data_IF_781039966163
#
_entry.id   IF_781039966163
#
_cell.length_a   1.000
_cell.length_b   1.000
_cell.length_c   1.000
_cell.angle_alpha   90.00
_cell.angle_beta   90.00
_cell.angle_gamma   90.00
#
_symmetry.space_group_name_H-M   'P 1'
#
loop_
_entity.id
_entity.type
_entity.pdbx_description
1 polymer ?
#
# COMPACT_ATOMS: atom_id res chain seq x y z
N UNK A 1 -4.46 12.74 -23.48
CA UNK A 1 -4.07 10.77 -22.76
C UNK A 1 -2.71 10.69 -21.83
N UNK A 2 -3.34 10.57 -20.85
CA UNK A 2 -2.72 10.10 -19.38
C UNK A 2 -1.74 9.31 -19.57
N UNK A 3 -0.43 9.50 -19.98
CA UNK A 3 0.98 8.74 -20.01
C UNK A 3 1.01 7.68 -18.68
N UNK A 4 0.96 6.49 -18.72
CA UNK A 4 0.95 5.46 -18.04
C UNK A 4 2.60 5.81 -17.08
N UNK A 5 2.54 6.27 -15.78
CA UNK A 5 3.89 6.24 -14.55
C UNK A 5 3.86 5.06 -14.41
N UNK A 6 5.23 4.00 -14.61
CA UNK A 6 5.33 3.00 -13.90
C UNK A 6 5.67 2.66 -12.66
N UNK A 7 5.24 2.66 -11.56
CA UNK A 7 5.74 2.74 -10.37
C UNK A 7 5.64 0.84 -10.14
N UNK A 8 6.55 0.35 -9.79
CA UNK A 8 7.22 -1.17 -9.35
C UNK A 8 6.44 -1.38 -8.18
N UNK A 9 6.19 -1.83 -7.83
CA UNK A 9 5.59 -2.63 -6.21
C UNK A 9 6.81 -3.64 -5.60
N UNK A 10 7.73 -3.41 -5.05
CA UNK A 10 8.67 -4.29 -4.58
C UNK A 10 8.71 -4.81 -2.55
N UNK A 11 8.10 -6.05 -2.95
CA UNK A 11 8.48 -6.35 -1.52
C UNK A 11 6.81 -6.20 -0.65
N UNK A 12 6.16 -7.45 -0.62
CA UNK A 12 5.25 -7.26 0.68
C UNK A 12 5.85 -7.87 1.51
N UNK A 13 5.76 -7.65 2.91
CA UNK A 13 6.03 -8.26 3.97
C UNK A 13 5.30 -8.32 4.84
N UNK A 14 4.39 -9.37 5.28
CA UNK A 14 3.85 -9.74 6.32
C UNK A 14 4.08 -9.43 7.71
N UNK A 15 4.16 -8.87 8.57
CA UNK A 15 4.51 -9.28 10.10
C UNK A 15 3.34 -9.73 10.88
N UNK A 16 3.39 -10.99 11.43
CA UNK A 16 2.11 -11.26 12.64
C UNK A 16 3.25 -10.45 13.67
N UNK A 17 2.78 -9.84 14.83
CA UNK A 17 3.03 -9.27 15.57
C UNK A 17 2.65 -10.65 16.56
N UNK A 18 4.09 -11.37 17.26
CA UNK A 18 3.14 -12.34 18.46
C UNK A 18 2.45 -12.19 19.99
N UNK A 19 1.30 -12.81 19.85
CA UNK A 19 0.36 -12.98 21.29
C UNK A 19 1.25 -12.53 22.54
N UNK A 20 1.37 -11.20 23.21
CA UNK A 20 1.32 -11.04 24.66
C UNK A 20 0.86 -11.88 25.25
N UNK A 21 1.40 -12.96 26.24
CA UNK A 21 0.16 -13.93 27.01
C UNK A 21 0.53 -13.04 28.29
N UNK A 22 -0.30 -12.03 28.13
CA UNK A 22 -1.37 -11.51 29.20
C UNK A 22 -2.09 -12.37 29.94
N UNK A 23 -1.59 -12.78 31.38
CA UNK A 23 -2.50 -13.73 32.20
C UNK A 23 -3.54 -12.79 32.54
N UNK A 24 -4.58 -13.50 32.41
CA UNK A 24 -6.31 -13.32 32.63
C UNK A 24 -6.58 -12.54 30.85
N UNK A 25 -7.84 -13.58 30.28
CA UNK A 25 -8.64 -13.46 29.41
C UNK A 25 -9.22 -12.75 28.00
N UNK A 26 -7.52 -12.02 27.56
CA UNK A 26 -7.44 -10.94 26.56
C UNK A 26 -6.55 -12.04 25.63
N UNK A 27 -7.24 -12.47 24.64
CA UNK A 27 -6.64 -12.92 23.36
C UNK A 27 -6.13 -11.73 22.74
N UNK A 28 -5.14 -11.44 22.50
CA UNK A 28 -4.23 -10.31 22.16
C UNK A 28 -4.43 -10.53 20.48
N UNK A 29 -5.16 -10.57 19.94
CA UNK A 29 -5.72 -10.67 18.26
C UNK A 29 -4.14 -9.97 17.75
N UNK A 30 -3.12 -11.06 17.10
CA UNK A 30 -1.38 -10.23 16.53
C UNK A 30 -2.20 -9.13 15.93
N UNK A 31 -2.25 -8.48 15.60
CA UNK A 31 -2.13 -7.17 14.88
C UNK A 31 -1.34 -7.67 13.73
N UNK A 32 -1.68 -7.93 12.33
CA UNK A 32 -0.96 -7.95 11.15
C UNK A 32 -0.91 -6.54 10.67
N UNK A 33 -0.23 -6.91 9.87
CA UNK A 33 0.43 -5.80 8.72
C UNK A 33 0.67 -5.98 7.76
N UNK A 34 0.62 -5.02 6.55
CA UNK A 34 1.23 -5.42 5.14
C UNK A 34 2.40 -4.09 4.99
N UNK A 35 3.62 -4.64 5.06
CA UNK A 35 4.88 -3.55 4.38
C UNK A 35 4.61 -3.53 2.77
N UNK A 36 4.22 -2.37 2.67
CA UNK A 36 4.42 -2.01 0.91
C UNK A 36 5.60 -0.96 0.94
N UNK A 37 6.75 -1.50 -0.15
CA UNK A 37 7.55 -0.75 -0.69
C UNK A 37 7.30 -0.58 -2.03
N UNK A 38 8.05 0.39 -2.40
CA UNK A 38 8.09 0.62 -4.16
C UNK A 38 8.91 1.40 -4.73
N UNK A 39 9.54 1.64 -5.76
CA UNK A 39 10.66 2.31 -6.59
C UNK A 39 9.65 3.33 -7.03
N UNK A 40 10.08 4.35 -6.84
CA UNK A 40 9.54 5.57 -7.21
C UNK A 40 9.67 5.70 -8.63
N UNK A 41 8.88 6.27 -10.03
CA UNK A 41 9.19 6.32 -10.93
C UNK A 41 10.35 7.55 -11.35
N UNK A 42 10.99 7.31 -12.26
CA UNK A 42 11.68 8.25 -12.87
C UNK A 42 11.37 9.54 -12.99
N UNK A 43 11.12 10.79 -12.04
CA UNK A 43 10.47 11.71 -11.99
C UNK A 43 10.13 12.90 -13.36
N UNK A 44 9.26 12.82 -14.01
CA UNK A 44 9.50 13.69 -15.08
C UNK A 44 9.32 14.67 -15.41
N UNK A 45 10.43 15.36 -16.07
CA UNK A 45 10.90 17.01 -16.22
C UNK A 45 9.98 17.68 -16.27
N UNK A 46 9.90 18.55 -15.40
CA UNK A 46 8.87 19.57 -15.25
C UNK A 46 7.41 18.87 -14.30
N UNK A 47 7.44 17.97 -13.45
CA UNK A 47 6.88 17.28 -12.99
C UNK A 47 7.26 15.75 -11.64
N UNK A 48 7.79 16.73 -11.10
CA UNK A 48 8.57 15.62 -9.82
C UNK A 48 7.33 15.14 -9.21
N UNK A 49 7.95 13.56 -8.41
CA UNK A 49 6.68 13.27 -7.85
C UNK A 49 6.94 13.89 -6.09
N UNK A 50 5.42 14.59 -5.40
CA UNK A 50 5.91 14.97 -4.66
C UNK A 50 5.16 13.74 -3.50
N UNK A 51 4.30 13.08 -3.56
CA UNK A 51 3.51 11.96 -2.83
C UNK A 51 2.97 10.99 -3.55
N UNK A 52 2.64 10.55 -2.53
CA UNK A 52 1.96 8.75 -3.40
C UNK A 52 0.36 8.76 -2.95
N UNK A 53 -0.57 7.88 -3.39
CA UNK A 53 -2.00 7.89 -2.79
C UNK A 53 -1.99 6.00 -2.65
N UNK A 54 -2.21 5.44 -1.96
CA UNK A 54 -2.30 3.75 -1.58
C UNK A 54 -3.54 3.68 -1.58
N UNK A 55 -4.08 2.49 -2.67
CA UNK A 55 -5.38 2.23 -2.57
C UNK A 55 -5.40 0.45 -2.35
N UNK A 56 -6.09 -0.22 -2.12
CA UNK A 56 -6.43 -1.42 -1.04
C UNK A 56 -7.84 -2.07 -1.61
N UNK A 57 -7.64 -2.98 -2.56
CA UNK A 57 -8.73 -3.95 -2.98
C UNK A 57 -9.06 -5.51 -2.35
N UNK A 58 -10.28 -6.04 -1.69
CA UNK A 58 -10.27 -7.45 -1.07
C UNK A 58 -10.65 -8.11 -2.62
N UNK A 59 -10.59 -7.48 -4.01
CA UNK A 59 -11.39 -8.03 -5.30
C UNK A 59 -10.09 -7.65 -6.77
N UNK A 60 -9.56 -8.59 -6.85
CA UNK A 60 -8.33 -8.59 -7.76
C UNK A 60 -8.77 -7.61 -8.93
N UNK A 61 -8.39 -6.58 -9.49
CA UNK A 61 -8.34 -5.62 -10.49
C UNK A 61 -9.58 -4.63 -10.86
N UNK A 62 -10.36 -4.11 -9.40
CA UNK A 62 -11.16 -3.19 -9.19
C UNK A 62 -11.43 -3.27 -7.66
N UNK A 63 -12.26 -2.46 -7.73
CA UNK A 63 -13.27 -1.50 -6.26
C UNK A 63 -11.66 -1.17 -5.53
N UNK A 64 -10.87 -0.99 -5.61
CA UNK A 64 -9.62 -0.25 -4.96
C UNK A 64 -10.32 1.18 -4.45
N UNK A 65 -10.09 0.86 -3.00
CA UNK A 65 -10.56 2.26 -2.21
C UNK A 65 -8.81 3.01 -1.72
N UNK A 66 -8.79 4.17 -1.23
CA UNK A 66 -7.99 5.17 -1.23
C UNK A 66 -7.51 4.83 0.35
N UNK A 67 -6.99 4.05 1.06
CA UNK A 67 -6.40 3.92 2.29
C UNK A 67 -5.33 4.77 2.80
N UNK A 68 -4.24 5.33 2.29
CA UNK A 68 -3.65 6.74 2.74
C UNK A 68 -3.12 7.35 1.31
N UNK A 69 -3.19 8.63 1.26
CA UNK A 69 -2.84 9.87 0.66
C UNK A 69 -2.06 11.03 1.39
N UNK A 70 -1.21 11.21 0.34
CA UNK A 70 -0.09 12.17 0.75
C UNK A 70 1.58 11.80 1.27
N UNK A 71 1.87 10.10 1.10
CA UNK A 71 2.70 9.57 1.51
C UNK A 71 3.94 9.89 1.12
N UNK A 72 5.03 10.62 1.77
CA UNK A 72 6.16 11.39 1.30
C UNK A 72 7.02 10.43 0.94
N UNK A 73 7.02 8.98 1.28
CA UNK A 73 7.92 8.01 1.56
C UNK A 73 7.82 6.92 0.33
N UNK A 74 9.00 6.24 -0.58
CA UNK A 74 8.15 4.99 -1.48
C UNK A 74 8.07 3.74 -0.58
N UNK A 75 6.98 3.97 0.80
CA UNK A 75 6.61 3.15 1.46
C UNK A 75 5.38 2.97 2.37
N UNK A 76 4.68 2.71 2.46
CA UNK A 76 3.66 2.43 3.34
C UNK A 76 3.08 1.34 4.40
N UNK A 77 3.05 1.27 5.49
CA UNK A 77 2.30 0.11 6.37
C UNK A 77 0.83 0.36 6.82
N UNK A 78 -0.04 -0.58 6.13
CA UNK A 78 -1.09 -0.92 6.25
C UNK A 78 -1.56 -1.88 7.60
N UNK A 79 -1.48 -1.47 8.78
CA UNK A 79 -1.91 -1.98 9.98
C UNK A 79 -3.71 -2.42 10.07
N UNK A 80 -4.19 -2.15 9.05
CA UNK A 80 -5.57 -1.83 9.60
C UNK A 80 -6.11 -3.52 8.48
N UNK A 81 -5.12 -4.07 8.44
CA UNK A 81 -5.74 -5.81 7.76
C UNK A 81 -5.53 -6.67 8.54
N UNK A 82 -6.87 -7.65 7.96
CA UNK A 82 -7.35 -9.08 9.32
C UNK A 82 -6.67 -10.20 8.42
N UNK A 83 -6.56 -11.16 9.44
CA UNK A 83 -5.88 -12.48 9.41
C UNK A 83 -7.07 -13.57 8.57
N UNK A 84 -6.56 -14.11 7.67
CA UNK A 84 -6.92 -15.14 6.30
C UNK A 84 -7.85 -14.37 5.38
N UNK A 85 -7.07 -12.58 5.00
CA UNK A 85 -7.83 -12.20 4.29
C UNK A 85 -6.69 -11.94 2.94
N UNK A 86 -6.83 -11.84 1.61
CA UNK A 86 -6.34 -11.33 0.63
C UNK A 86 -6.95 -9.89 0.51
N UNK A 87 -5.49 -8.85 0.31
CA UNK A 87 -5.63 -7.53 -0.37
C UNK A 87 -5.18 -7.77 -1.34
N UNK A 88 -4.97 -6.48 -2.26
CA UNK A 88 -4.57 -6.18 -3.49
C UNK A 88 -4.37 -4.95 -3.60
N UNK A 89 -3.28 -4.35 -3.74
CA UNK A 89 -2.46 -2.65 -3.64
C UNK A 89 -2.66 -2.19 -4.88
N UNK A 90 -2.67 -0.87 -5.01
CA UNK A 90 -1.70 -0.03 -6.43
C UNK A 90 -1.93 1.06 -5.53
N UNK A 91 -0.94 2.04 -6.30
CA UNK A 91 -0.20 2.84 -5.98
C UNK A 91 -0.33 3.92 -7.21
N UNK A 92 -0.82 5.17 -6.49
CA UNK A 92 -0.37 6.05 -7.34
C UNK A 92 0.67 7.79 -7.42
N UNK A 93 1.63 8.30 -8.08
CA UNK A 93 1.78 9.05 -7.61
C UNK A 93 1.57 10.61 -7.89
N UNK A 94 1.40 11.48 -7.06
CA UNK A 94 1.24 12.90 -7.03
C UNK A 94 2.35 13.88 -7.00
N UNK A 95 2.29 14.84 -7.93
CA UNK A 95 3.17 16.00 -8.45
C UNK A 95 2.79 17.06 -7.57
N UNK A 96 3.90 17.94 -7.65
CA UNK A 96 3.73 19.21 -6.88
C UNK A 96 2.29 19.96 -7.37
N UNK A 97 1.77 20.01 -8.27
CA UNK A 97 0.90 20.94 -7.98
C UNK A 97 -1.06 19.83 -8.35
N UNK A 98 -0.69 18.64 -7.94
CA UNK A 98 -1.50 17.95 -7.41
C UNK A 98 -1.89 17.03 -8.57
N UNK A 99 -1.54 17.04 -9.31
CA UNK A 99 -2.09 15.53 -10.61
C UNK A 99 -1.17 14.22 -9.62
N UNK A 100 -2.21 13.56 -9.90
CA UNK A 100 -2.69 12.03 -10.06
C UNK A 100 -2.08 11.42 -11.45
N UNK A 101 -1.56 10.55 -11.07
CA UNK A 101 -1.31 9.41 -11.82
C UNK A 101 -2.15 8.29 -12.15
N UNK A 102 -2.23 7.49 -13.24
CA UNK A 102 -2.76 6.05 -13.08
C UNK A 102 -2.51 5.24 -12.14
N UNK A 103 -2.69 4.56 -11.60
CA UNK A 103 -2.56 3.45 -10.88
C UNK A 103 -1.42 2.21 -11.36
N UNK A 104 -0.43 2.06 -10.83
CA UNK A 104 0.96 0.78 -10.44
C UNK A 104 0.41 -0.31 -11.07
N UNK A 105 1.35 -1.10 -11.32
CA UNK A 105 0.93 -2.83 -11.14
C UNK A 105 0.07 -3.39 -9.76
N UNK A 106 -0.17 -3.77 -9.76
CA UNK A 106 -1.54 -4.57 -8.43
C UNK A 106 -0.60 -5.54 -7.87
N UNK A 107 -0.52 -5.36 -6.93
CA UNK A 107 0.52 -6.53 -5.93
C UNK A 107 -0.89 -7.04 -5.22
N UNK A 108 -0.16 -8.20 -4.64
CA UNK A 108 -1.64 -9.48 -3.93
C UNK A 108 -0.80 -9.41 -2.59
N UNK A 109 -1.36 -9.68 -1.61
CA UNK A 109 -0.76 -9.63 -0.35
C UNK A 109 -2.02 -10.83 0.40
N UNK A 110 -1.58 -12.01 0.78
CA UNK A 110 -2.29 -12.60 1.78
C UNK A 110 -2.00 -12.62 3.39
N UNK A 111 -2.68 -12.32 4.04
CA UNK A 111 -2.48 -12.12 5.59
C UNK A 111 -2.99 -13.63 5.81
N UNK A 112 -1.87 -14.01 7.03
CA UNK A 112 -1.93 -15.52 7.60
C UNK A 112 -3.12 -15.53 8.67
#
# INVERSE_FOLDING_TARGET
MAKKITILLVAVLIVALGAVRLKSGFKAHGHHRVNLNWQAPAGKPGAPVKSYNVYRSTTSGSQYVKIASGVPEARYVDTTVSSGKTYYYVVTSVDDVGHESGFSAEIKATVP
#
